data_IF_856371928526
#
_entry.id   IF_856371928526
#
_cell.length_a   1.000
_cell.length_b   1.000
_cell.length_c   1.000
_cell.angle_alpha   90.00
_cell.angle_beta   90.00
_cell.angle_gamma   90.00
#
_symmetry.space_group_name_H-M   'P 1'
#
loop_
_entity.id
_entity.type
_entity.pdbx_description
1 polymer ?
#
# COMPACT_ATOMS: atom_id res chain seq x y z
N UNK A 1 -2.78 -4.70 -6.91
CA UNK A 1 -2.56 -2.96 -6.63
C UNK A 1 -2.97 -2.74 -5.63
N UNK A 2 -3.16 -1.52 -5.52
CA UNK A 2 -2.82 -1.14 -4.50
C UNK A 2 -4.40 0.41 -3.90
N UNK A 3 -5.25 0.21 -3.14
CA UNK A 3 -6.33 1.35 -2.85
C UNK A 3 -5.88 2.29 -1.61
N UNK A 4 -5.48 3.29 -1.74
CA UNK A 4 -4.80 4.30 -0.77
C UNK A 4 -5.92 4.86 -0.01
N UNK A 5 -6.42 5.04 0.98
CA UNK A 5 -7.21 5.49 1.75
C UNK A 5 -6.70 7.14 2.61
N UNK A 6 -6.31 8.42 2.39
CA UNK A 6 -5.77 8.93 2.95
C UNK A 6 -6.04 9.22 4.48
N UNK A 7 -7.58 9.75 4.20
CA UNK A 7 -8.40 10.22 5.13
C UNK A 7 -8.08 9.16 6.52
N UNK A 8 -8.13 7.83 6.02
CA UNK A 8 -8.23 6.83 6.99
C UNK A 8 -6.64 6.18 7.79
N UNK A 9 -5.96 7.08 6.55
CA UNK A 9 -4.60 6.62 6.70
C UNK A 9 -4.21 4.75 6.61
N UNK A 10 -5.14 4.49 5.37
CA UNK A 10 -5.30 2.89 5.44
C UNK A 10 -4.82 2.55 4.02
N UNK A 11 -4.20 1.49 3.88
CA UNK A 11 -4.32 1.20 2.46
C UNK A 11 -4.70 -0.25 2.33
N UNK A 12 -5.54 -0.93 0.97
CA UNK A 12 -6.04 -2.33 0.77
C UNK A 12 -4.75 -2.35 -0.17
N UNK A 13 -4.61 -3.93 -0.04
CA UNK A 13 -3.57 -4.38 -1.39
C UNK A 13 -4.17 -5.78 -1.46
N UNK A 14 -4.33 -5.58 -3.23
CA UNK A 14 -4.94 -6.75 -4.03
C UNK A 14 -4.35 -7.78 -4.80
N UNK A 15 -3.77 -8.80 -4.48
CA UNK A 15 -3.26 -9.85 -4.93
C UNK A 15 -4.00 -10.65 -5.71
N UNK A 16 -3.44 -11.40 -6.75
CA UNK A 16 -4.38 -12.46 -7.76
C UNK A 16 -4.29 -13.77 -6.57
N UNK A 17 -5.40 -14.32 -6.42
CA UNK A 17 -5.75 -15.04 -5.93
C UNK A 17 -5.22 -15.15 -4.43
N UNK A 18 -5.65 -13.84 -4.02
CA UNK A 18 -5.19 -13.71 -1.97
C UNK A 18 -6.44 -12.89 -1.86
N UNK A 19 -6.57 -13.20 -0.68
CA UNK A 19 -7.72 -12.38 0.08
C UNK A 19 -7.21 -10.28 0.15
N UNK A 20 -7.74 -9.94 0.33
CA UNK A 20 -7.60 -8.29 0.29
C UNK A 20 -6.63 -8.12 2.08
N UNK A 21 -5.62 -7.57 1.50
CA UNK A 21 -4.48 -7.10 3.14
C UNK A 21 -5.13 -5.81 3.22
N UNK A 22 -5.34 -5.54 4.12
CA UNK A 22 -5.74 -4.21 4.76
C UNK A 22 -4.35 -3.95 5.78
N UNK A 23 -3.77 -2.86 5.59
CA UNK A 23 -2.63 -2.45 6.35
C UNK A 23 -3.30 -1.13 6.98
N UNK A 24 -3.26 -1.24 7.92
CA UNK A 24 -3.47 0.48 9.08
C UNK A 24 -2.21 1.55 8.94
N UNK A 25 -2.75 2.70 9.10
CA UNK A 25 -1.32 3.78 8.93
C UNK A 25 0.13 3.69 8.34
N UNK A 26 0.51 2.57 6.84
CA UNK A 26 1.39 2.09 6.74
C UNK A 26 2.51 3.24 6.50
N UNK A 27 4.17 3.28 6.55
CA UNK A 27 4.75 4.63 6.40
C UNK A 27 5.05 4.16 5.13
N UNK A 28 5.57 3.18 4.63
CA UNK A 28 5.87 2.59 3.02
C UNK A 28 5.00 1.24 2.41
N UNK A 29 4.97 1.21 1.08
CA UNK A 29 4.75 -0.04 0.68
C UNK A 29 5.76 -0.35 -0.39
N UNK A 30 6.14 -1.48 -0.74
CA UNK A 30 7.04 -2.00 -1.11
C UNK A 30 6.40 -2.64 -2.83
N UNK A 31 6.76 -2.10 -4.42
CA UNK A 31 6.35 -2.63 -5.18
C UNK A 31 6.75 -4.23 -5.70
N UNK A 32 7.18 -4.98 -4.47
CA UNK A 32 7.16 -6.73 -3.98
C UNK A 32 7.66 -7.53 -5.85
N UNK A 33 7.65 -8.30 -5.79
CA UNK A 33 8.25 -8.80 -7.32
C UNK A 33 7.36 -8.32 -8.58
N UNK A 34 6.11 -7.54 -8.30
CA UNK A 34 5.61 -7.00 -9.47
C UNK A 34 6.87 -5.45 -10.21
N UNK A 35 7.10 -5.13 -8.93
CA UNK A 35 8.49 -4.06 -9.39
C UNK A 35 9.46 -3.58 -8.07
N UNK A 36 10.55 -4.72 -8.41
CA UNK A 36 11.71 -4.69 -7.71
C UNK A 36 11.72 -3.61 -7.04
N UNK A 37 12.29 -3.37 -6.01
CA UNK A 37 13.19 -1.92 -6.09
C UNK A 37 12.20 -1.02 -5.73
N UNK A 38 11.27 -0.94 -5.78
CA UNK A 38 9.77 0.50 -5.75
C UNK A 38 9.61 0.31 -4.50
N UNK A 39 9.50 1.83 -3.39
CA UNK A 39 9.36 1.68 -2.41
C UNK A 39 8.60 2.93 -2.88
N UNK A 40 6.96 3.36 -1.90
CA UNK A 40 6.56 4.02 -1.78
C UNK A 40 6.10 4.54 -0.77
N UNK A 41 6.83 6.23 -0.58
CA UNK A 41 6.91 6.51 0.98
C UNK A 41 4.98 7.31 1.40
N UNK A 42 4.12 7.00 2.34
CA UNK A 42 3.14 7.48 2.40
C UNK A 42 2.86 8.18 3.70
N UNK A 43 4.12 8.68 4.11
CA UNK A 43 3.61 10.06 4.83
C UNK A 43 3.47 11.17 4.08
N UNK A 44 4.05 10.85 2.67
CA UNK A 44 4.60 12.12 2.05
C UNK A 44 2.28 12.36 1.40
N UNK A 45 1.84 11.28 1.59
CA UNK A 45 0.67 10.76 0.63
C UNK A 45 -0.63 11.32 1.97
N UNK A 46 -0.11 11.12 3.21
CA UNK A 46 -1.10 11.24 3.91
C UNK A 46 -1.51 12.93 4.34
N UNK A 47 -0.45 14.10 3.95
CA UNK A 47 -0.41 15.36 4.77
C UNK A 47 0.39 15.77 5.29
#
# INVERSE_FOLDING_TARGET
GWLIDPKNRKVEVYRLGSEVEVLSNPIELSGEEVLPGFRLNLPRVWG
#
